data_IF_412811684416
#
_entry.id   IF_412811684416
#
_cell.length_a   1.000
_cell.length_b   1.000
_cell.length_c   1.000
_cell.angle_alpha   90.00
_cell.angle_beta   90.00
_cell.angle_gamma   90.00
#
_symmetry.space_group_name_H-M   'P 1'
#
loop_
_entity.id
_entity.type
_entity.pdbx_description
1 polymer ?
#
# COMPACT_ATOMS: atom_id res chain seq x y z
N UNK A 1 -4.67 4.08 -4.67
CA UNK A 1 -4.32 5.72 -4.00
C UNK A 1 -4.53 5.60 -2.60
N UNK A 2 -4.48 6.35 -1.79
CA UNK A 2 -4.15 6.19 -0.34
C UNK A 2 -5.57 5.67 0.13
N UNK A 3 -6.65 5.76 -0.26
CA UNK A 3 -7.69 5.05 0.25
C UNK A 3 -8.46 3.66 0.04
N UNK A 4 -7.40 3.14 -1.05
CA UNK A 4 -7.50 2.05 -1.39
C UNK A 4 -7.20 1.50 -0.58
N UNK A 5 -5.97 1.67 0.14
CA UNK A 5 -5.16 0.42 1.24
C UNK A 5 -5.92 0.58 2.60
N UNK A 6 -5.95 1.47 2.70
CA UNK A 6 -7.52 2.13 3.97
C UNK A 6 -8.46 0.99 3.77
N UNK A 7 -9.04 0.81 2.76
CA UNK A 7 -10.16 -0.56 1.92
C UNK A 7 -9.43 -1.79 1.84
N UNK A 8 -8.49 -1.87 1.83
CA UNK A 8 -7.44 -3.47 2.20
C UNK A 8 -7.35 -3.46 3.27
N UNK A 9 -7.72 -2.74 4.11
CA UNK A 9 -7.64 -2.74 5.93
C UNK A 9 -8.83 -2.98 6.60
N UNK A 10 -10.10 -2.83 5.87
CA UNK A 10 -10.77 -3.08 6.32
C UNK A 10 -12.08 -1.84 6.29
N UNK A 11 -11.27 -0.97 6.42
CA UNK A 11 -12.48 0.55 6.18
C UNK A 11 -13.26 0.49 4.81
N UNK A 12 -14.34 -0.33 4.80
CA UNK A 12 -14.84 -0.11 3.40
C UNK A 12 -16.45 0.31 3.06
N UNK A 13 -16.33 1.07 4.46
CA UNK A 13 -17.76 1.86 4.60
C UNK A 13 -17.58 2.99 4.38
N UNK A 14 -18.09 3.99 3.69
CA UNK A 14 -18.19 5.33 3.47
C UNK A 14 -19.33 6.05 4.60
N UNK A 15 -18.32 6.29 5.42
CA UNK A 15 -19.85 6.96 6.00
C UNK A 15 -19.03 8.86 6.33
N UNK A 16 -20.07 9.42 5.98
CA UNK A 16 -19.91 11.04 5.21
C UNK A 16 -18.74 11.41 4.53
N UNK A 17 -17.52 12.18 5.48
CA UNK A 17 -16.13 12.08 4.76
C UNK A 17 -15.39 11.34 4.66
N UNK A 18 -15.42 10.23 5.53
CA UNK A 18 -14.81 9.37 5.98
C UNK A 18 -14.92 7.69 5.45
N UNK A 19 -14.07 6.93 5.63
CA UNK A 19 -13.81 5.56 5.82
C UNK A 19 -13.71 5.21 7.10
N UNK A 20 -15.04 3.96 7.66
CA UNK A 20 -15.16 3.13 8.91
C UNK A 20 -15.39 1.85 8.27
N UNK A 21 -15.13 1.05 9.47
CA UNK A 21 -14.89 -0.43 9.20
C UNK A 21 -17.25 -0.97 9.07
N UNK A 22 -17.31 -1.56 8.52
CA UNK A 22 -18.99 -2.19 8.44
C UNK A 22 -19.38 -2.47 9.87
N UNK A 23 -20.67 -2.13 10.38
CA UNK A 23 -20.98 -2.04 11.65
C UNK A 23 -21.29 -3.69 12.00
N UNK A 24 -21.59 -4.83 11.43
CA UNK A 24 -21.57 -6.15 11.18
C UNK A 24 -20.52 -6.67 11.53
N UNK A 25 -18.92 -6.03 11.42
CA UNK A 25 -17.42 -6.71 11.96
C UNK A 25 -17.22 -6.59 13.53
N UNK A 26 -16.91 -7.48 14.06
CA UNK A 26 -16.55 -7.44 15.70
C UNK A 26 -15.48 -6.70 15.68
N UNK A 27 -14.47 -7.17 14.61
CA UNK A 27 -12.55 -6.34 14.39
C UNK A 27 -12.06 -6.56 13.49
N UNK A 28 -10.80 -5.95 12.95
CA UNK A 28 -9.82 -6.18 11.64
C UNK A 28 -9.25 -7.68 11.72
N UNK A 29 -9.44 -8.16 10.55
CA UNK A 29 -8.57 -9.91 9.79
C UNK A 29 -7.29 -9.25 10.17
N UNK A 30 -6.92 -9.97 11.27
CA UNK A 30 -5.43 -9.82 11.88
C UNK A 30 -4.63 -9.87 11.06
N UNK A 31 -4.59 -11.58 10.15
CA UNK A 31 -3.35 -11.91 8.85
C UNK A 31 -3.93 -10.49 7.95
N UNK A 32 -4.87 -10.39 7.17
CA UNK A 32 -5.08 -9.57 6.52
C UNK A 32 -4.52 -8.23 6.16
N UNK A 33 -4.53 -7.46 7.90
CA UNK A 33 -3.96 -6.62 8.07
C UNK A 33 -2.49 -6.26 8.33
N UNK A 34 -2.06 -7.47 8.86
CA UNK A 34 -0.45 -7.53 8.56
C UNK A 34 0.04 -7.87 7.29
N UNK A 35 -0.32 -8.65 6.52
CA UNK A 35 -0.06 -8.64 5.20
C UNK A 35 0.41 -7.47 4.57
N UNK A 36 -1.58 -6.69 4.42
CA UNK A 36 -1.29 -5.38 3.59
C UNK A 36 -0.09 -3.92 4.33
N UNK A 37 0.04 -4.33 5.53
CA UNK A 37 1.17 -3.21 6.37
C UNK A 37 2.39 -3.78 5.98
N UNK A 38 2.75 -5.06 6.00
CA UNK A 38 4.34 -5.53 5.62
C UNK A 38 4.55 -4.86 3.92
N UNK A 39 3.26 -5.32 3.19
CA UNK A 39 3.69 -4.63 1.23
C UNK A 39 4.09 -3.18 1.60
N UNK A 40 3.18 -2.29 2.19
CA UNK A 40 3.06 -0.66 3.05
C UNK A 40 4.18 -0.41 3.45
N UNK A 41 5.02 -1.51 4.09
CA UNK A 41 6.28 -0.88 4.64
C UNK A 41 7.46 -1.64 3.64
N UNK A 42 7.54 -2.57 3.06
CA UNK A 42 8.21 -2.88 2.68
C UNK A 42 8.26 -1.95 0.90
N UNK A 43 7.16 -1.98 0.50
CA UNK A 43 6.97 -0.44 -1.14
C UNK A 43 7.74 0.99 -0.32
N UNK A 44 7.54 1.47 0.86
CA UNK A 44 7.75 2.53 1.04
C UNK A 44 9.74 2.48 1.37
N UNK A 45 10.34 1.14 1.72
CA UNK A 45 11.73 0.79 2.24
C UNK A 45 11.97 0.69 0.63
N UNK A 46 11.78 0.36 -0.16
CA UNK A 46 12.05 0.33 -1.19
C UNK A 46 12.23 1.74 -1.95
N UNK A 47 11.04 2.94 -2.24
CA UNK A 47 11.21 3.83 -2.38
C UNK A 47 12.26 4.21 -1.65
N UNK A 48 12.47 4.36 -0.17
CA UNK A 48 13.62 5.06 0.14
C UNK A 48 14.89 5.07 -0.07
N UNK A 49 15.32 3.38 -0.72
CA UNK A 49 16.34 3.13 -0.86
C UNK A 49 16.86 3.54 -2.45
N UNK A 50 15.43 3.85 -3.68
CA UNK A 50 15.39 4.41 -4.82
C UNK A 50 16.14 5.81 -4.84
N UNK A 51 15.58 6.28 -3.81
CA UNK A 51 15.74 8.27 -3.43
C UNK A 51 17.03 8.13 -2.94
N UNK A 52 17.64 7.25 -2.21
CA UNK A 52 18.67 7.22 -1.29
C UNK A 52 19.88 6.90 -2.84
N UNK A 53 19.68 6.29 -3.74
CA UNK A 53 20.68 5.74 -4.98
C UNK A 53 21.22 4.47 -4.31
N UNK A 54 20.24 3.58 -3.61
CA UNK A 54 21.12 2.48 -3.05
C UNK A 54 19.93 1.18 -3.07
N UNK A 55 18.88 1.06 -4.38
CA UNK A 55 18.28 0.30 -4.45
C UNK A 55 19.07 -0.97 -4.72
N UNK A 56 18.71 -2.22 -4.69
CA UNK A 56 19.72 -2.90 -5.00
C UNK A 56 19.14 -3.50 -6.58
N UNK A 57 17.83 -3.05 -7.06
CA UNK A 57 17.60 -3.30 -8.32
C UNK A 57 16.51 -1.84 -8.88
N UNK A 58 17.63 -1.07 -9.49
CA UNK A 58 17.17 -0.09 -9.42
C UNK A 58 16.57 -0.03 -10.89
N UNK A 59 17.07 -0.46 -12.22
CA UNK A 59 16.34 -0.43 -13.16
C UNK A 59 14.44 -1.05 -13.35
N UNK A 60 14.53 -1.88 -12.64
CA UNK A 60 13.30 -2.37 -12.34
C UNK A 60 12.06 -1.43 -12.23
N UNK A 61 12.38 -0.51 -11.50
CA UNK A 61 11.41 0.86 -10.84
C UNK A 61 11.42 2.07 -11.98
N UNK A 62 12.60 2.18 -12.80
CA UNK A 62 12.79 2.90 -14.06
C UNK A 62 12.02 2.56 -15.20
N UNK A 63 11.85 1.25 -15.69
CA UNK A 63 10.71 0.69 -16.47
C UNK A 63 9.32 1.28 -16.46
N UNK A 64 8.98 0.25 -14.81
CA UNK A 64 7.51 0.84 -14.36
C UNK A 64 7.27 1.93 -13.96
N UNK A 65 8.08 3.07 -13.63
CA UNK A 65 7.55 4.19 -13.66
C UNK A 65 7.69 5.31 -14.92
N UNK A 66 8.79 5.47 -15.62
CA UNK A 66 8.99 5.97 -17.03
C UNK A 66 8.52 5.46 -18.33
N UNK A 67 8.06 4.01 -17.92
CA UNK A 67 7.79 2.99 -19.30
C UNK A 67 8.98 2.78 -19.75
N UNK A 68 9.22 1.96 -20.09
CA UNK A 68 10.26 1.10 -20.30
C UNK A 68 10.25 1.45 -22.02
N UNK A 69 11.71 2.31 -22.50
CA UNK A 69 11.77 2.78 -24.12
C UNK A 69 11.38 1.97 -25.41
N UNK A 70 9.92 1.89 -25.20
CA UNK A 70 9.62 1.62 -26.75
C UNK A 70 10.15 2.43 -27.79
#
# INVERSE_FOLDING_TARGET
>A
GGRGVLQLLGYTEESGEGLSFPADREGPDPPRVASVTADVLVLRAELDLLLANQHTNPQFFSEILLGGDE
#
